data_IF_976233551066
#
_entry.id   IF_976233551066
#
_cell.length_a   1.000
_cell.length_b   1.000
_cell.length_c   1.000
_cell.angle_alpha   90.00
_cell.angle_beta   90.00
_cell.angle_gamma   90.00
#
_symmetry.space_group_name_H-M   'P 1'
#
loop_
_entity.id
_entity.type
_entity.pdbx_description
1 polymer ?
#
# COMPACT_ATOMS: atom_id res chain seq x y z
N UNK A 1 -18.60 -9.76 -11.05
CA UNK A 1 -18.58 -9.33 -9.60
C UNK A 1 -17.72 -8.98 -8.88
N UNK A 2 -17.33 -10.41 -8.45
CA UNK A 2 -16.19 -10.28 -7.49
C UNK A 2 -14.88 -9.86 -7.91
N UNK A 3 -14.25 -9.84 -8.73
CA UNK A 3 -13.29 -9.03 -8.82
C UNK A 3 -13.61 -7.23 -8.70
N UNK A 4 -14.64 -6.55 -9.29
CA UNK A 4 -15.05 -4.78 -8.77
C UNK A 4 -15.50 -4.93 -6.91
N UNK A 5 -15.60 -5.97 -6.36
CA UNK A 5 -15.59 -6.11 -5.14
C UNK A 5 -14.18 -6.22 -4.49
N UNK A 6 -13.80 -6.61 -4.96
CA UNK A 6 -11.88 -6.72 -4.52
C UNK A 6 -11.38 -5.81 -4.99
N UNK A 7 -11.73 -5.15 -6.19
CA UNK A 7 -11.31 -3.49 -6.28
C UNK A 7 -11.92 -3.17 -5.23
N UNK A 8 -12.93 -3.00 -5.16
CA UNK A 8 -13.24 -2.11 -3.82
C UNK A 8 -12.90 -2.13 -2.33
N UNK A 9 -12.65 -2.98 -2.18
CA UNK A 9 -12.20 -3.18 -0.63
C UNK A 9 -10.73 -2.97 -0.86
N UNK A 10 -9.64 -3.31 -2.04
CA UNK A 10 -8.74 -3.28 -1.46
C UNK A 10 -8.32 -1.36 -2.08
N UNK A 11 -9.37 -0.76 -2.75
CA UNK A 11 -9.41 0.53 -2.69
C UNK A 11 -9.19 1.20 -1.69
N UNK A 12 -10.53 0.80 -1.01
CA UNK A 12 -10.75 1.44 0.82
C UNK A 12 -9.72 0.81 1.84
N UNK A 13 -8.75 -0.38 1.76
CA UNK A 13 -7.89 -0.54 2.18
C UNK A 13 -6.67 0.24 2.12
N UNK A 14 -6.30 0.54 0.88
CA UNK A 14 -5.14 1.45 0.39
C UNK A 14 -5.82 3.08 0.80
N UNK A 15 -6.73 3.61 0.47
CA UNK A 15 -7.41 4.46 1.46
C UNK A 15 -6.81 4.79 3.20
N UNK A 16 -7.21 3.65 3.48
CA UNK A 16 -7.20 3.26 4.86
C UNK A 16 -6.05 3.71 5.54
N UNK A 17 -4.67 2.64 4.88
CA UNK A 17 -3.52 2.95 4.96
C UNK A 17 -2.93 3.97 4.68
N UNK A 18 -2.99 5.01 3.53
CA UNK A 18 -2.49 6.02 3.39
C UNK A 18 -2.94 7.41 4.05
N UNK A 19 -4.49 7.73 4.05
CA UNK A 19 -4.84 8.84 4.75
C UNK A 19 -5.19 8.20 6.41
N UNK A 20 -5.53 7.27 6.05
CA UNK A 20 -5.61 7.06 7.85
C UNK A 20 -4.41 6.31 8.86
N UNK A 21 -3.52 5.74 8.45
CA UNK A 21 -2.66 4.87 8.79
C UNK A 21 -1.56 6.03 8.99
N UNK A 22 -0.77 6.16 7.77
CA UNK A 22 0.23 7.03 7.14
C UNK A 22 -0.15 8.43 7.54
N UNK A 23 -1.23 9.49 6.74
CA UNK A 23 -1.43 10.64 7.23
C UNK A 23 -1.48 10.77 8.46
N UNK A 24 -2.74 10.14 8.73
CA UNK A 24 -3.49 10.70 10.17
C UNK A 24 -3.12 10.56 11.20
N UNK A 25 -2.26 9.12 11.52
CA UNK A 25 -2.20 8.69 12.69
C UNK A 25 -0.89 7.80 12.85
N UNK A 26 0.64 8.79 12.05
CA UNK A 26 1.80 8.73 12.29
C UNK A 26 2.08 8.62 13.88
N UNK A 27 1.67 9.42 14.55
CA UNK A 27 1.03 9.10 16.28
C UNK A 27 0.14 7.73 16.69
N UNK A 28 0.79 6.63 16.91
CA UNK A 28 -0.44 5.56 17.11
C UNK A 28 -1.38 5.68 18.17
N UNK A 29 -2.87 6.20 17.98
CA UNK A 29 -3.68 6.72 18.30
C UNK A 29 -3.47 7.48 19.79
N UNK A 30 -4.70 7.75 20.69
CA UNK A 30 -4.97 8.44 21.75
C UNK A 30 -3.76 8.11 23.09
N UNK A 31 -3.23 7.01 22.85
CA UNK A 31 -2.10 6.52 24.03
C UNK A 31 -1.15 6.22 23.60
N UNK A 32 -0.40 6.84 22.45
CA UNK A 32 1.03 6.66 21.75
C UNK A 32 1.77 7.28 23.04
N UNK A 33 1.59 7.89 23.77
CA UNK A 33 2.25 8.36 24.93
C UNK A 33 3.72 9.27 24.92
N UNK A 34 4.34 9.85 25.51
CA UNK A 34 5.52 10.32 25.48
C UNK A 34 6.02 9.85 24.80
N UNK A 35 6.66 8.42 24.76
CA UNK A 35 8.13 7.53 23.94
C UNK A 35 7.58 7.71 22.49
N UNK A 36 6.19 7.70 21.88
CA UNK A 36 5.73 7.66 20.14
C UNK A 36 6.70 8.78 19.78
N UNK A 37 5.78 9.69 20.97
CA UNK A 37 6.29 11.28 20.10
C UNK A 37 7.77 11.64 20.29
N UNK A 38 8.68 10.86 20.94
CA UNK A 38 10.17 10.56 20.77
C UNK A 38 10.84 10.28 19.88
N UNK A 39 10.22 9.03 19.45
CA UNK A 39 10.59 8.41 18.12
C UNK A 39 10.12 8.81 16.97
N UNK A 40 9.34 9.62 17.22
CA UNK A 40 8.79 9.78 15.61
C UNK A 40 9.54 11.82 15.63
N UNK A 41 10.14 12.27 16.89
CA UNK A 41 10.80 13.53 16.68
C UNK A 41 11.92 12.73 15.95
N UNK A 42 12.96 11.91 16.91
CA UNK A 42 13.55 11.11 16.32
C UNK A 42 13.93 10.65 15.06
N UNK A 43 13.11 9.56 13.90
CA UNK A 43 12.84 9.83 13.39
C UNK A 43 13.02 11.20 11.92
N UNK A 44 12.49 12.42 12.48
CA UNK A 44 12.58 13.27 11.68
C UNK A 44 14.31 13.76 11.64
N UNK A 45 15.34 13.66 12.63
CA UNK A 45 16.43 14.06 13.16
C UNK A 45 17.25 13.53 12.69
N UNK A 46 17.45 11.90 12.58
CA UNK A 46 17.86 11.18 12.17
C UNK A 46 18.40 10.72 10.85
N UNK A 47 19.38 11.39 10.02
CA UNK A 47 19.83 11.36 8.47
C UNK A 47 20.64 10.09 8.27
N UNK A 48 20.65 9.73 6.92
CA UNK A 48 21.14 8.26 6.45
C UNK A 48 21.31 9.14 4.91
N UNK A 49 21.98 8.13 4.24
CA UNK A 49 22.16 7.95 2.52
C UNK A 49 21.59 6.83 2.11
N UNK A 50 20.22 7.12 1.44
CA UNK A 50 19.60 6.27 0.85
C UNK A 50 19.51 6.57 -1.03
N UNK A 51 19.95 5.74 -1.64
CA UNK A 51 20.11 5.63 -3.34
C UNK A 51 21.03 6.60 -3.72
N UNK A 52 22.01 7.03 -2.97
CA UNK A 52 22.47 8.80 -2.92
C UNK A 52 22.13 9.77 -2.82
N UNK A 53 20.79 9.93 -1.98
CA UNK A 53 20.50 11.01 -1.47
C UNK A 53 20.17 11.25 -0.15
N UNK A 54 20.90 12.08 0.62
CA UNK A 54 21.01 12.26 2.07
C UNK A 54 18.85 12.29 2.02
N UNK A 55 18.50 11.55 3.23
CA UNK A 55 17.39 11.73 3.63
C UNK A 55 17.09 11.78 4.90
N UNK A 56 16.44 11.33 6.03
CA UNK A 56 15.17 11.27 7.39
C UNK A 56 14.62 9.72 7.30
N UNK A 57 15.12 9.17 8.50
CA UNK A 57 14.42 7.88 8.56
C UNK A 57 12.45 8.23 8.57
N UNK A 58 12.42 9.43 8.96
CA UNK A 58 10.73 9.82 8.69
C UNK A 58 10.43 9.82 6.89
N UNK A 59 10.95 10.56 6.33
CA UNK A 59 11.17 10.93 4.90
C UNK A 59 11.17 9.31 4.09
N UNK A 60 12.25 8.36 4.65
CA UNK A 60 12.49 7.12 3.82
C UNK A 60 10.85 6.49 4.42
N UNK A 61 10.22 6.41 5.56
CA UNK A 61 9.51 5.71 6.19
C UNK A 61 8.35 6.38 5.21
N UNK A 62 8.15 7.39 5.30
CA UNK A 62 7.04 8.27 4.15
C UNK A 62 6.80 7.75 2.71
N UNK A 63 8.23 7.72 2.47
CA UNK A 63 8.65 7.09 1.02
C UNK A 63 7.98 6.05 0.82
N UNK A 64 8.80 5.03 1.19
CA UNK A 64 7.92 3.36 1.43
C UNK A 64 6.50 3.46 1.49
N UNK A 65 5.82 3.89 2.45
CA UNK A 65 4.21 3.73 2.15
C UNK A 65 3.56 4.50 1.17
N UNK A 66 4.00 5.28 0.60
CA UNK A 66 3.56 6.15 -0.84
C UNK A 66 4.04 5.18 -2.04
N UNK A 67 4.75 4.82 -2.11
CA UNK A 67 5.60 3.77 -2.52
C UNK A 67 4.33 2.73 -2.95
N UNK A 68 4.32 1.89 -1.62
CA UNK A 68 3.37 0.94 -1.42
C UNK A 68 1.63 1.25 -1.98
N UNK A 69 1.30 2.08 -1.33
CA UNK A 69 0.28 2.50 -1.70
C UNK A 69 -0.17 2.89 -3.06
N UNK A 70 0.73 3.49 -4.26
CA UNK A 70 0.83 3.75 -5.65
C UNK A 70 1.09 2.29 -6.53
N UNK A 71 1.87 0.97 -5.52
CA UNK A 71 1.62 0.13 -6.17
C UNK A 71 0.73 -0.75 -5.62
N UNK A 72 -0.61 -0.46 -5.09
CA UNK A 72 -1.63 -1.05 -5.14
C UNK A 72 -2.84 -0.47 -5.77
N UNK A 73 -2.44 1.06 -6.40
CA UNK A 73 -3.69 1.59 -7.65
C UNK A 73 -2.96 0.35 -8.56
N UNK A 74 -2.35 -0.29 -9.17
CA UNK A 74 -2.40 -1.08 -9.97
C UNK A 74 -3.51 -2.38 -10.36
N UNK A 75 -2.70 -3.26 -8.96
CA UNK A 75 -4.27 -4.23 -8.93
C UNK A 75 -5.71 -3.75 -8.51
N UNK A 76 -5.73 -2.73 -8.56
CA UNK A 76 -7.02 -1.98 -8.27
C UNK A 76 -7.50 -2.22 -9.46
N UNK A 77 -7.27 -1.17 -10.45
CA UNK A 77 -7.46 -1.05 -11.64
C UNK A 77 -7.32 -2.25 -12.37
N UNK A 78 -6.60 -3.09 -12.58
CA UNK A 78 -6.61 -4.51 -12.91
C UNK A 78 -7.57 -5.64 -12.69
N UNK A 79 -8.04 -5.49 -11.57
CA UNK A 79 -9.14 -6.17 -10.59
C UNK A 79 -10.47 -5.48 -11.63
N UNK A 80 -10.59 -3.86 -11.28
CA UNK A 80 -11.76 -3.21 -12.00
C UNK A 80 -11.98 -3.83 -13.38
N UNK A 81 -10.73 -4.06 -14.03
CA UNK A 81 -10.68 -4.10 -15.59
C UNK A 81 -11.26 -5.21 -15.77
N UNK A 82 -10.99 -6.39 -15.06
CA UNK A 82 -11.05 -8.17 -15.45
C UNK A 82 -12.75 -8.11 -14.97
N UNK A 83 -13.22 -7.35 -14.28
CA UNK A 83 -14.54 -7.49 -13.20
C UNK A 83 -15.81 -6.95 -14.47
N UNK A 84 -15.10 -6.63 -15.59
CA UNK A 84 -15.73 -5.84 -16.60
C UNK A 84 -15.72 -6.96 -18.32
N UNK A 85 -15.03 -8.18 -18.01
CA UNK A 85 -14.87 -8.88 -19.35
C UNK A 85 -15.93 -9.52 -19.49
N UNK A 86 -16.04 -9.81 -21.12
CA UNK A 86 -17.00 -11.03 -21.18
C UNK A 86 -16.66 -12.33 -21.06
N UNK A 87 -17.10 -13.37 -20.66
CA UNK A 87 -16.59 -15.01 -20.76
C UNK A 87 -15.25 -15.12 -22.07
N UNK A 88 -15.51 -14.39 -23.48
CA UNK A 88 -14.39 -15.17 -24.12
C UNK A 88 -13.04 -14.38 -23.88
N UNK A 89 -12.84 -13.02 -23.51
CA UNK A 89 -12.17 -12.24 -22.91
C UNK A 89 -11.24 -12.99 -21.77
N UNK A 90 -12.55 -13.08 -21.11
CA UNK A 90 -12.18 -13.76 -19.41
C UNK A 90 -10.95 -15.12 -19.60
N UNK A 91 -11.35 -15.83 -20.65
CA UNK A 91 -10.58 -16.98 -20.82
C UNK A 91 -9.16 -16.58 -21.12
N UNK A 92 -9.06 -15.73 -21.98
CA UNK A 92 -7.79 -15.36 -22.68
C UNK A 92 -6.93 -14.24 -21.52
N UNK A 93 -8.02 -14.12 -20.81
CA UNK A 93 -7.17 -13.09 -19.76
C UNK A 93 -6.52 -14.15 -18.20
N UNK A 94 -6.29 -15.49 -18.32
CA UNK A 94 -6.55 -16.08 -16.79
C UNK A 94 -5.35 -16.16 -16.61
N UNK A 95 -4.07 -15.63 -17.18
CA UNK A 95 -2.31 -15.32 -17.21
C UNK A 95 -2.40 -13.77 -15.97
N UNK A 96 -3.06 -13.34 -16.63
CA UNK A 96 -3.51 -12.13 -15.57
C UNK A 96 -3.98 -12.08 -14.50
N UNK A 97 -5.02 -12.81 -14.08
CA UNK A 97 -6.13 -13.00 -13.02
C UNK A 97 -4.51 -13.66 -12.18
N UNK A 98 -4.36 -14.79 -12.56
CA UNK A 98 -3.09 -15.56 -11.83
C UNK A 98 -2.59 -14.35 -11.36
N UNK A 99 -1.62 -13.49 -12.12
CA UNK A 99 0.04 -12.88 -11.62
C UNK A 99 -0.92 -11.93 -10.50
N UNK A 100 -1.89 -11.08 -10.26
CA UNK A 100 -3.01 -10.32 -9.46
C UNK A 100 -2.81 -11.00 -8.35
N UNK A 101 -3.16 -12.31 -8.19
CA UNK A 101 -3.86 -13.07 -7.43
C UNK A 101 -2.66 -13.81 -6.30
N UNK A 102 -1.89 -13.94 -7.26
CA UNK A 102 -0.33 -14.63 -6.54
C UNK A 102 0.47 -12.84 -6.32
N UNK A 103 0.71 -11.97 -6.52
CA UNK A 103 1.09 -10.35 -6.20
C UNK A 103 0.57 -10.26 -5.06
N UNK A 104 -0.91 -10.03 -5.00
CA UNK A 104 -1.61 -9.50 -3.67
C UNK A 104 -1.54 -10.82 -2.24
N UNK A 105 -1.46 -11.77 -3.03
CA UNK A 105 -0.91 -13.37 -1.98
C UNK A 105 0.44 -13.01 -1.61
N UNK A 106 1.42 -12.96 -1.88
CA UNK A 106 2.75 -12.74 -1.97
C UNK A 106 2.85 -11.40 -0.87
N UNK A 107 2.35 -10.36 -1.71
CA UNK A 107 2.13 -9.21 -0.48
C UNK A 107 1.76 -8.72 0.83
N UNK A 108 0.58 -9.49 0.58
CA UNK A 108 -0.16 -10.41 2.29
C UNK A 108 0.93 -10.78 2.89
N UNK A 109 1.52 -12.00 2.40
CA UNK A 109 2.40 -12.89 3.47
C UNK A 109 3.75 -12.42 3.59
N UNK A 110 4.45 -11.68 2.74
CA UNK A 110 5.47 -10.66 2.93
C UNK A 110 5.24 -9.80 4.29
N UNK A 111 3.88 -9.37 4.59
CA UNK A 111 3.42 -8.12 5.49
C UNK A 111 3.91 -6.80 5.28
N UNK A 112 3.40 -6.37 4.16
CA UNK A 112 3.53 -4.60 3.28
C UNK A 112 2.55 -4.50 3.55
#
# INVERSE_FOLDING_TARGET
MLYRISAGLLLLATLGHTFGGMLGTARRGPRAGAEADRVFAEMKSVYFTWQGADTTWFRFWLGNGLCVSAAFLVPIVVLWVLGALDPTQAHAMLPIRWAVFVSLALTSFLGF
#
